data_IF_722550084877
#
_entry.id   IF_722550084877
#
_cell.length_a   1.000
_cell.length_b   1.000
_cell.length_c   1.000
_cell.angle_alpha   90.00
_cell.angle_beta   90.00
_cell.angle_gamma   90.00
#
_symmetry.space_group_name_H-M   'P 1'
#
loop_
_entity.id
_entity.type
_entity.pdbx_description
1 polymer ?
#
# COMPACT_ATOMS: atom_id res chain seq x y z
N UNK A 1 6.18 10.86 42.23
CA UNK A 1 6.65 9.66 42.53
C UNK A 1 7.74 8.46 42.23
N UNK A 2 8.54 9.52 40.53
CA UNK A 2 9.62 9.15 40.55
C UNK A 2 11.13 8.66 42.01
N UNK A 3 11.24 9.81 42.84
CA UNK A 3 12.09 9.79 44.28
C UNK A 3 11.93 8.97 45.03
N UNK A 4 11.18 8.43 45.55
CA UNK A 4 10.94 7.30 45.97
C UNK A 4 11.42 5.65 45.44
N UNK A 5 11.23 5.61 44.05
CA UNK A 5 11.50 4.35 43.33
C UNK A 5 13.29 4.47 43.08
N UNK A 6 14.37 5.77 43.08
CA UNK A 6 15.17 5.36 43.52
C UNK A 6 16.18 5.53 45.31
N UNK A 7 15.23 5.55 45.76
CA UNK A 7 15.57 5.48 47.35
C UNK A 7 15.56 3.69 47.97
N UNK A 8 14.62 3.03 47.29
CA UNK A 8 14.27 1.30 47.58
C UNK A 8 15.49 0.98 47.06
N UNK A 9 15.71 1.35 45.76
CA UNK A 9 16.86 0.96 45.09
C UNK A 9 18.41 0.77 45.87
N UNK A 10 18.55 1.86 47.00
CA UNK A 10 19.56 1.59 47.51
C UNK A 10 19.72 0.75 48.42
N UNK A 11 19.03 0.29 49.03
CA UNK A 11 18.64 -1.17 50.28
C UNK A 11 18.77 -2.68 49.89
N UNK A 12 18.69 -2.66 48.60
CA UNK A 12 18.69 -4.06 48.68
C UNK A 12 20.07 -4.21 46.92
N UNK A 13 21.07 -4.27 47.42
CA UNK A 13 21.93 -3.85 46.26
C UNK A 13 22.49 -5.68 45.42
N UNK A 14 21.90 -6.48 46.20
CA UNK A 14 22.20 -7.92 45.93
C UNK A 14 21.06 -8.81 44.59
N UNK A 15 19.81 -8.10 44.36
CA UNK A 15 18.61 -8.47 43.65
C UNK A 15 18.77 -8.20 42.46
N UNK A 16 19.25 -6.64 42.45
CA UNK A 16 19.24 -5.92 41.04
C UNK A 16 20.52 -5.74 39.91
N UNK A 17 21.44 -6.43 40.30
CA UNK A 17 22.51 -6.68 39.70
C UNK A 17 23.05 -7.86 39.04
N UNK A 18 23.19 -8.21 37.71
CA UNK A 18 23.88 -8.88 36.83
C UNK A 18 23.32 -9.57 35.54
N UNK A 19 21.94 -10.71 36.51
CA UNK A 19 21.62 -11.72 35.33
C UNK A 19 20.59 -11.39 34.66
N UNK A 20 19.02 -10.47 34.92
CA UNK A 20 18.24 -10.33 33.86
C UNK A 20 19.00 -9.56 33.22
N UNK A 21 19.93 -8.61 33.28
CA UNK A 21 20.55 -7.19 32.77
C UNK A 21 21.14 -7.86 31.40
N UNK A 22 21.85 -9.13 31.92
CA UNK A 22 22.62 -10.03 31.08
C UNK A 22 21.65 -10.79 29.77
N UNK A 23 20.99 -11.21 30.33
CA UNK A 23 20.35 -12.34 29.52
C UNK A 23 19.40 -11.10 28.32
N UNK A 24 18.57 -9.96 29.09
CA UNK A 24 18.19 -9.49 27.83
C UNK A 24 19.15 -9.36 27.17
N UNK A 25 20.17 -8.36 27.16
CA UNK A 25 21.28 -8.13 26.63
C UNK A 25 22.03 -8.87 25.42
N UNK A 26 21.98 -10.50 25.92
CA UNK A 26 22.42 -11.64 25.25
C UNK A 26 20.88 -11.75 24.32
N UNK A 27 19.84 -12.20 24.83
CA UNK A 27 18.71 -11.71 24.37
C UNK A 27 18.52 -10.54 22.64
N UNK A 28 18.87 -9.59 23.19
CA UNK A 28 18.76 -8.47 22.08
C UNK A 28 19.97 -8.91 21.31
N UNK A 29 21.44 -9.71 21.47
CA UNK A 29 22.32 -10.16 20.62
C UNK A 29 21.92 -11.05 19.75
N UNK A 30 21.07 -12.17 19.77
CA UNK A 30 20.61 -13.12 19.44
C UNK A 30 19.78 -12.54 18.49
N UNK A 31 18.81 -12.35 18.58
CA UNK A 31 17.68 -11.77 17.63
C UNK A 31 18.72 -10.89 16.80
N UNK A 32 19.30 -10.07 17.15
CA UNK A 32 19.89 -8.83 16.09
C UNK A 32 20.81 -9.89 15.03
N UNK A 33 21.36 -11.07 15.56
CA UNK A 33 22.34 -11.60 14.66
C UNK A 33 21.13 -12.28 14.01
N UNK A 34 19.90 -12.86 14.55
CA UNK A 34 19.30 -13.45 13.85
C UNK A 34 18.71 -12.72 12.28
N UNK A 35 18.48 -11.76 12.83
CA UNK A 35 17.84 -10.88 11.55
C UNK A 35 19.02 -10.48 10.24
N UNK A 36 20.21 -10.15 10.90
CA UNK A 36 21.44 -10.15 10.18
C UNK A 36 21.41 -11.61 8.95
N UNK A 37 21.28 -12.84 9.67
CA UNK A 37 21.26 -14.09 8.19
C UNK A 37 20.20 -13.78 8.01
N UNK A 38 18.86 -13.30 8.57
CA UNK A 38 17.91 -13.59 7.56
C UNK A 38 17.83 -12.30 6.61
N UNK A 39 18.42 -11.93 6.53
CA UNK A 39 18.72 -10.15 5.57
C UNK A 39 19.29 -10.79 4.98
N UNK A 40 20.41 -11.23 4.95
CA UNK A 40 21.52 -11.99 4.02
C UNK A 40 20.95 -12.55 3.29
N UNK A 41 20.16 -14.03 3.77
CA UNK A 41 19.01 -14.67 3.19
C UNK A 41 18.18 -14.00 2.27
N UNK A 42 17.92 -13.21 2.15
CA UNK A 42 16.51 -12.65 1.70
C UNK A 42 17.33 -11.70 0.63
N UNK A 43 17.74 -11.29 1.02
CA UNK A 43 19.55 -10.93 -0.27
C UNK A 43 19.29 -11.57 -1.60
N UNK A 44 20.20 -12.75 -0.60
CA UNK A 44 20.37 -13.71 -2.15
C UNK A 44 19.48 -14.08 -2.64
N UNK A 45 18.28 -14.60 -1.96
CA UNK A 45 17.23 -14.72 -2.77
C UNK A 45 16.69 -13.88 -3.63
N UNK A 46 16.08 -12.90 -3.22
CA UNK A 46 16.08 -11.68 -4.03
C UNK A 46 16.93 -11.18 -5.56
N UNK A 47 17.91 -12.06 -5.38
CA UNK A 47 19.25 -12.26 -6.29
C UNK A 47 18.89 -12.64 -7.42
N UNK A 48 19.11 -14.04 -7.03
CA UNK A 48 18.80 -15.48 -7.68
C UNK A 48 17.30 -15.44 -8.36
N UNK A 49 16.44 -14.76 -7.60
CA UNK A 49 15.14 -14.76 -8.28
C UNK A 49 14.95 -13.27 -9.10
N UNK A 50 16.41 -12.02 -9.83
CA UNK A 50 16.48 -11.64 -11.01
C UNK A 50 15.83 -10.10 -10.21
N UNK A 51 15.29 -9.72 -9.85
CA UNK A 51 14.19 -9.03 -8.55
C UNK A 51 14.86 -7.85 -8.22
N UNK A 52 16.29 -7.37 -8.44
CA UNK A 52 17.05 -6.50 -7.98
C UNK A 52 16.60 -5.25 -8.44
N UNK A 53 15.06 -5.08 -7.36
CA UNK A 53 14.54 -3.51 -7.47
C UNK A 53 15.13 -2.78 -5.95
N UNK A 54 15.45 -1.63 -6.55
CA UNK A 54 15.70 -0.31 -5.63
C UNK A 54 15.21 -0.38 -4.40
N UNK A 55 13.85 -0.74 -4.32
CA UNK A 55 12.72 -0.78 -3.07
C UNK A 55 12.97 -1.81 -2.27
N UNK A 56 13.62 -3.06 -2.84
CA UNK A 56 14.45 -4.43 -1.89
C UNK A 56 15.40 -3.75 -1.19
N UNK A 57 16.69 -3.49 -1.85
CA UNK A 57 17.78 -3.10 -1.64
C UNK A 57 17.38 -1.62 -0.04
N UNK A 58 16.62 -0.65 -0.60
CA UNK A 58 16.26 -0.16 0.90
C UNK A 58 16.05 -0.36 1.75
N UNK A 59 15.26 -1.47 2.20
CA UNK A 59 14.59 -2.21 2.97
C UNK A 59 15.67 -2.97 3.53
N UNK A 60 16.70 -3.65 2.85
CA UNK A 60 17.50 -4.46 3.66
C UNK A 60 18.67 -3.32 4.47
N UNK A 61 19.08 -2.32 3.84
CA UNK A 61 19.89 -0.94 3.82
C UNK A 61 19.61 -0.76 5.37
N UNK A 62 18.15 -0.33 5.45
CA UNK A 62 17.17 0.26 6.72
C UNK A 62 17.80 -1.27 7.87
N UNK A 63 17.48 -2.09 7.59
CA UNK A 63 17.46 -3.36 8.76
C UNK A 63 18.93 -3.60 8.95
N UNK A 64 19.98 -3.51 8.27
CA UNK A 64 21.34 -3.47 8.49
C UNK A 64 21.78 -2.25 9.14
N UNK A 65 21.15 -1.33 9.17
CA UNK A 65 21.79 0.06 10.10
C UNK A 65 20.97 -0.31 11.82
N UNK A 66 19.55 -0.31 11.69
CA UNK A 66 19.13 -0.96 12.92
C UNK A 66 20.25 -2.21 13.95
N UNK A 67 20.01 -3.32 12.75
CA UNK A 67 21.29 -4.31 13.68
C UNK A 67 22.16 -3.85 13.83
N UNK A 68 23.25 -3.01 12.88
CA UNK A 68 24.45 -2.55 13.82
C UNK A 68 24.74 -1.49 14.84
N UNK A 69 23.45 -0.44 14.62
CA UNK A 69 22.86 0.60 15.72
C UNK A 69 22.90 0.10 16.96
N UNK A 70 22.14 -1.14 17.32
CA UNK A 70 21.64 -1.55 18.34
C UNK A 70 22.60 -2.91 19.04
N UNK A 71 23.38 -3.24 17.60
CA UNK A 71 24.96 -4.25 18.12
C UNK A 71 25.81 -3.03 19.06
N UNK A 72 26.31 -2.20 18.15
CA UNK A 72 27.16 -0.82 18.51
C UNK A 72 26.78 -0.68 20.02
N UNK A 73 25.84 -0.37 20.01
CA UNK A 73 25.08 0.31 21.27
C UNK A 73 25.48 -0.79 22.38
N UNK A 74 25.11 -1.61 22.30
CA UNK A 74 25.20 -2.81 23.24
C UNK A 74 26.69 -3.11 23.42
N UNK A 75 27.63 -3.22 22.23
CA UNK A 75 28.85 -3.52 22.53
C UNK A 75 29.54 -2.33 23.18
N UNK A 76 29.00 -1.17 22.88
CA UNK A 76 29.73 0.11 23.99
C UNK A 76 29.36 -0.05 24.96
N UNK A 77 27.97 -0.31 25.36
CA UNK A 77 27.90 -0.49 26.93
C UNK A 77 27.64 -1.98 27.80
N UNK A 78 28.15 -2.58 27.33
CA UNK A 78 29.35 -3.78 27.69
C UNK A 78 31.10 -2.92 28.22
N UNK A 79 31.65 -2.41 27.31
CA UNK A 79 32.38 -1.61 27.64
C UNK A 79 32.87 -0.77 28.73
N UNK A 80 31.72 -0.26 29.30
CA UNK A 80 32.03 0.93 30.05
C UNK A 80 30.88 0.71 31.36
N UNK A 81 32.33 1.07 32.44
CA UNK A 81 31.71 1.14 33.93
C UNK A 81 30.77 1.47 34.28
N UNK A 82 29.65 1.83 34.86
CA UNK A 82 28.75 2.66 35.43
C UNK A 82 29.83 3.75 36.11
N UNK A 83 29.52 4.93 35.87
CA UNK A 83 30.33 6.32 36.33
C UNK A 83 28.95 6.87 36.43
N UNK A 84 28.04 7.14 37.56
CA UNK A 84 26.99 7.53 37.91
C UNK A 84 26.99 9.43 37.32
N UNK A 85 27.35 9.76 37.10
CA UNK A 85 27.47 11.75 36.86
C UNK A 85 27.15 12.06 35.42
N UNK A 86 27.37 11.06 34.35
CA UNK A 86 27.02 11.56 33.09
C UNK A 86 26.35 11.08 32.05
N UNK A 87 25.25 10.89 32.66
CA UNK A 87 23.68 10.07 32.14
C UNK A 87 22.54 11.11 32.24
N UNK A 88 22.72 12.32 32.43
CA UNK A 88 21.45 12.67 32.72
C UNK A 88 21.44 13.46 31.38
N UNK A 89 22.18 14.35 30.89
CA UNK A 89 22.84 14.95 29.13
C UNK A 89 22.22 13.79 27.97
N UNK A 90 23.15 12.80 28.63
CA UNK A 90 23.22 11.79 27.26
C UNK A 90 22.38 11.04 26.93
N UNK A 91 21.61 10.70 27.76
CA UNK A 91 20.39 10.01 27.27
C UNK A 91 18.86 10.97 26.96
N UNK A 92 19.13 12.14 27.22
CA UNK A 92 17.87 12.88 26.89
C UNK A 92 18.02 13.50 25.28
N UNK A 93 19.87 13.79 24.88
CA UNK A 93 20.65 14.37 23.70
C UNK A 93 20.29 12.52 22.87
N UNK A 94 20.29 11.59 23.50
CA UNK A 94 20.29 9.99 22.19
C UNK A 94 18.44 9.90 21.87
N UNK A 95 17.54 10.45 22.82
CA UNK A 95 15.93 10.10 22.87
C UNK A 95 15.60 11.23 22.18
N UNK A 96 15.90 12.42 22.43
CA UNK A 96 15.98 13.49 21.14
C UNK A 96 16.04 13.20 19.64
N UNK A 97 17.42 12.95 19.51
CA UNK A 97 17.85 12.34 18.46
C UNK A 97 17.24 11.49 17.79
N UNK A 98 17.16 10.15 18.45
CA UNK A 98 16.07 9.07 17.43
C UNK A 98 14.84 9.23 17.50
N UNK A 99 14.26 10.26 18.36
CA UNK A 99 12.76 10.78 18.20
C UNK A 99 12.87 11.84 17.20
N UNK A 100 13.54 12.17 17.05
CA UNK A 100 13.63 13.49 15.22
C UNK A 100 14.18 12.32 14.64
N UNK A 101 15.08 11.36 14.51
CA UNK A 101 15.54 10.52 13.19
C UNK A 101 14.10 9.79 13.10
N UNK A 102 13.15 9.44 13.56
CA UNK A 102 11.74 8.57 13.31
C UNK A 102 10.86 9.33 12.98
N UNK A 103 10.93 10.54 12.89
CA UNK A 103 9.79 11.76 12.89
C UNK A 103 10.34 12.06 11.78
N UNK A 104 11.56 12.20 11.00
CA UNK A 104 11.93 12.87 9.79
C UNK A 104 11.71 11.51 8.85
N UNK A 105 11.87 9.93 9.17
CA UNK A 105 11.73 9.25 8.09
C UNK A 105 10.59 8.92 7.73
N UNK A 106 9.35 8.79 8.81
CA UNK A 106 8.05 8.90 8.73
C UNK A 106 7.39 10.03 7.69
N UNK A 107 8.11 11.21 8.24
CA UNK A 107 7.59 12.74 7.07
C UNK A 107 8.06 12.59 5.92
N UNK A 108 9.43 11.49 5.72
CA UNK A 108 9.94 11.71 4.26
C UNK A 108 9.41 10.63 4.05
N UNK A 109 8.82 9.47 4.31
CA UNK A 109 8.10 8.15 3.84
C UNK A 109 6.91 8.69 3.08
N UNK A 110 6.24 9.54 4.15
CA UNK A 110 5.07 10.59 3.46
C UNK A 110 5.29 10.97 2.54
N UNK A 111 5.99 12.15 1.99
CA UNK A 111 6.50 12.73 1.38
C UNK A 111 6.62 11.94 -0.11
N UNK A 112 7.49 10.55 0.15
CA UNK A 112 7.65 9.98 -1.31
C UNK A 112 6.27 8.93 -1.39
N UNK A 113 5.82 8.61 -0.49
CA UNK A 113 4.70 7.83 -0.92
C UNK A 113 3.30 8.19 -1.21
N UNK A 114 2.96 9.57 -0.64
CA UNK A 114 1.95 10.37 -0.58
C UNK A 114 1.32 9.93 0.30
N UNK A 115 0.38 11.03 1.01
CA UNK A 115 -0.81 10.67 2.21
C UNK A 115 -1.49 9.78 2.21
N UNK A 116 -2.02 9.64 3.44
CA UNK A 116 -3.17 8.20 3.44
C UNK A 116 -4.13 8.88 2.68
N UNK A 117 -4.74 10.16 3.04
CA UNK A 117 -5.74 10.50 2.36
C UNK A 117 -5.40 10.57 0.29
N UNK A 118 -4.44 10.82 0.22
CA UNK A 118 -4.48 10.72 -1.49
C UNK A 118 -4.64 9.10 -2.03
N UNK A 119 -3.94 8.13 -1.55
CA UNK A 119 -3.86 6.74 -1.42
C UNK A 119 -5.19 6.80 -1.27
N UNK A 120 -6.18 7.30 -0.55
CA UNK A 120 -7.63 6.52 -0.39
C UNK A 120 -8.05 7.10 -1.46
N UNK A 121 -8.36 8.29 -1.72
CA UNK A 121 -8.60 8.82 -3.28
C UNK A 121 -8.20 8.05 -4.37
N UNK A 122 -7.10 7.50 -4.89
CA UNK A 122 -6.88 7.00 -5.84
C UNK A 122 -7.35 5.69 -5.83
N UNK A 123 -8.03 5.08 -4.45
CA UNK A 123 -8.11 3.73 -5.11
C UNK A 123 -9.67 3.98 -4.89
N UNK A 124 -10.29 4.69 -4.59
CA UNK A 124 -11.71 5.21 -5.23
C UNK A 124 -11.65 5.47 -6.83
N UNK A 125 -10.92 5.88 -7.39
CA UNK A 125 -10.65 6.32 -9.25
C UNK A 125 -10.31 5.23 -9.56
N UNK A 126 -9.69 3.95 -9.04
CA UNK A 126 -9.48 2.64 -9.28
C UNK A 126 -10.51 2.05 -9.62
N UNK A 127 -11.71 1.73 -8.06
CA UNK A 127 -12.85 1.58 -8.08
C UNK A 127 -13.66 2.15 -9.38
N UNK A 128 -14.10 3.20 -9.59
CA UNK A 128 -14.55 3.53 -10.34
C UNK A 128 -14.08 3.48 -12.12
N UNK A 129 -12.72 3.28 -12.43
CA UNK A 129 -12.19 2.60 -13.39
C UNK A 129 -12.77 0.93 -13.64
N UNK A 130 -12.55 0.65 -12.75
CA UNK A 130 -12.78 -1.06 -12.47
C UNK A 130 -14.26 -0.88 -13.31
N UNK A 131 -15.56 -0.58 -12.23
CA UNK A 131 -16.91 -0.39 -12.81
C UNK A 131 -17.47 0.15 -13.86
N UNK A 132 -16.84 0.75 -14.29
CA UNK A 132 -16.79 1.47 -15.70
C UNK A 132 -16.55 0.73 -16.96
N UNK A 133 -15.73 -0.52 -16.87
CA UNK A 133 -14.96 -1.16 -17.19
C UNK A 133 -15.76 -2.83 -17.43
N UNK A 134 -16.53 -2.51 -16.18
CA UNK A 134 -17.48 -4.04 -15.76
C UNK A 134 -18.75 -4.03 -16.38
N UNK A 135 -19.39 -2.38 -16.22
CA UNK A 135 -19.93 -1.86 -17.75
C UNK A 135 -19.84 -2.03 -18.90
N UNK A 136 -18.89 -1.24 -19.21
CA UNK A 136 -18.38 -1.72 -20.57
C UNK A 136 -18.31 -3.07 -21.54
N UNK A 137 -17.98 -3.78 -20.32
CA UNK A 137 -17.91 -5.88 -20.83
C UNK A 137 -19.38 -6.10 -20.56
N UNK A 138 -19.88 -5.84 -19.47
CA UNK A 138 -21.59 -6.43 -19.72
C UNK A 138 -22.26 -6.07 -20.58
N UNK A 139 -21.78 -4.11 -21.10
CA UNK A 139 -23.01 -4.53 -22.28
C UNK A 139 -22.86 -4.93 -23.46
N UNK A 140 -21.38 -4.83 -24.01
CA UNK A 140 -20.76 -5.68 -24.92
C UNK A 140 -21.35 -7.41 -24.89
N UNK A 141 -21.10 -8.44 -23.68
CA UNK A 141 -22.21 -9.26 -23.35
C UNK A 141 -23.13 -9.27 -23.86
N UNK A 142 -24.48 -8.51 -22.81
CA UNK A 142 -25.42 -8.13 -23.61
C UNK A 142 -25.98 -8.42 -25.42
N UNK A 143 -24.96 -7.07 -25.53
CA UNK A 143 -25.42 -6.89 -27.58
C UNK A 143 -25.05 -8.03 -27.97
N UNK A 144 -24.04 -8.68 -27.83
CA UNK A 144 -22.99 -9.73 -28.02
C UNK A 144 -23.76 -10.92 -27.66
N UNK A 145 -24.55 -11.32 -27.95
CA UNK A 145 -25.00 -12.56 -26.96
C UNK A 145 -24.38 -13.94 -27.48
N UNK A 146 -23.51 -14.31 -27.31
CA UNK A 146 -22.91 -15.44 -27.48
C UNK A 146 -23.68 -16.62 -26.82
N UNK A 147 -24.90 -17.08 -27.39
CA UNK A 147 -25.56 -17.86 -26.71
C UNK A 147 -25.64 -19.47 -26.06
N UNK A 148 -25.34 -20.06 -25.03
CA UNK A 148 -24.79 -21.06 -24.45
C UNK A 148 -24.87 -22.06 -25.21
N UNK A 149 -26.06 -22.50 -26.13
CA UNK A 149 -26.12 -23.77 -27.06
C UNK A 149 -25.53 -23.26 -28.53
N UNK A 150 -25.20 -22.38 -28.88
CA UNK A 150 -24.72 -22.05 -30.22
C UNK A 150 -23.50 -21.07 -30.38
N UNK A 151 -22.33 -21.62 -30.25
CA UNK A 151 -21.65 -20.59 -29.94
C UNK A 151 -20.73 -20.09 -31.31
N UNK A 152 -21.89 -20.53 -32.48
CA UNK A 152 -21.24 -20.35 -33.79
C UNK A 152 -22.33 -19.38 -34.34
N UNK A 153 -22.92 -18.64 -34.00
CA UNK A 153 -24.32 -17.92 -33.60
C UNK A 153 -24.27 -16.80 -32.98
N UNK A 154 -23.85 -15.38 -33.09
CA UNK A 154 -23.93 -14.36 -32.15
C UNK A 154 -25.15 -13.51 -32.42
N UNK A 155 -25.76 -13.61 -31.59
CA UNK A 155 -27.39 -13.05 -31.60
C UNK A 155 -27.16 -11.41 -31.52
N UNK A 156 -27.23 -10.05 -31.78
CA UNK A 156 -27.02 -8.49 -32.00
C UNK A 156 -28.25 -8.33 -31.51
N UNK A 157 -27.76 -7.95 -29.70
CA UNK A 157 -29.52 -7.18 -28.97
C UNK A 157 -29.23 -5.68 -29.21
N UNK A 158 -29.93 -5.06 -29.52
CA UNK A 158 -29.75 -3.32 -29.26
C UNK A 158 -28.63 -2.78 -28.01
N UNK A 159 -28.20 -1.71 -28.02
CA UNK A 159 -27.43 -1.10 -26.59
C UNK A 159 -28.52 -0.42 -25.91
N UNK A 160 -28.62 -1.14 -24.66
CA UNK A 160 -29.17 -0.63 -23.64
C UNK A 160 -29.26 0.85 -23.37
N UNK A 161 -31.04 1.17 -23.15
CA UNK A 161 -31.00 2.59 -23.34
C UNK A 161 -30.62 3.42 -21.63
N UNK A 162 -30.62 2.45 -20.69
CA UNK A 162 -30.53 2.98 -19.59
C UNK A 162 -29.67 1.88 -18.67
N UNK A 163 -28.29 2.81 -17.42
CA UNK A 163 -27.64 1.86 -16.72
C UNK A 163 -28.42 0.61 -16.18
N UNK A 164 -29.83 0.84 -15.44
CA UNK A 164 -30.46 0.38 -15.03
C UNK A 164 -30.52 -0.72 -15.51
N UNK A 165 -31.56 -0.53 -17.18
CA UNK A 165 -31.50 -1.72 -18.01
C UNK A 165 -30.36 -2.82 -18.23
N UNK A 166 -29.16 -2.34 -18.25
CA UNK A 166 -27.61 -3.12 -18.73
C UNK A 166 -27.85 -3.89 -17.35
N UNK A 167 -27.97 -3.04 -15.90
CA UNK A 167 -27.87 -3.74 -14.83
C UNK A 167 -28.83 -5.07 -15.00
N UNK A 168 -30.17 -5.04 -15.27
CA UNK A 168 -31.47 -6.33 -14.99
C UNK A 168 -30.78 -6.88 -15.96
N UNK A 169 -30.59 -6.75 -17.11
CA UNK A 169 -29.81 -7.88 -18.23
C UNK A 169 -28.68 -8.41 -18.18
N UNK A 170 -27.91 -8.22 -17.27
CA UNK A 170 -26.23 -8.66 -16.43
C UNK A 170 -26.52 -10.35 -16.12
N UNK A 171 -26.23 -11.21 -17.02
CA UNK A 171 -26.84 -12.13 -16.28
C UNK A 171 -24.81 -13.28 -15.86
N UNK A 172 -24.13 -12.41 -15.98
CA UNK A 172 -23.12 -13.25 -15.16
C UNK A 172 -22.32 -12.44 -14.27
N UNK A 173 -22.41 -10.97 -14.15
CA UNK A 173 -21.67 -10.07 -13.48
C UNK A 173 -22.53 -9.10 -13.23
N UNK A 174 -22.88 -8.70 -11.57
CA UNK A 174 -23.33 -7.65 -11.27
C UNK A 174 -23.01 -6.15 -11.69
N UNK A 175 -23.14 -5.51 -12.35
CA UNK A 175 -22.51 -4.06 -12.71
C UNK A 175 -22.84 -3.15 -11.51
N UNK A 176 -21.87 -2.60 -10.68
CA UNK A 176 -22.19 -1.46 -10.10
C UNK A 176 -22.14 -0.44 -10.99
N UNK A 177 -23.42 0.05 -10.66
CA UNK A 177 -24.08 1.47 -11.47
C UNK A 177 -23.59 2.87 -10.93
N UNK A 178 -23.23 2.22 -9.61
CA UNK A 178 -23.37 3.86 -8.91
C UNK A 178 -21.67 4.17 -8.34
N UNK A 179 -21.41 5.54 -7.98
CA UNK A 179 -20.03 5.87 -8.02
C UNK A 179 -19.78 5.39 -6.28
N UNK A 180 -18.60 4.78 -5.75
CA UNK A 180 -18.73 4.24 -4.73
C UNK A 180 -18.05 4.92 -3.61
N UNK A 181 -17.99 6.34 -3.87
CA UNK A 181 -17.79 7.43 -3.03
C UNK A 181 -19.31 8.31 -2.77
N UNK A 182 -20.07 8.92 -3.44
CA UNK A 182 -20.76 9.25 -3.92
C UNK A 182 -22.30 8.96 -4.14
N UNK A 183 -22.83 7.41 -4.20
CA UNK A 183 -23.46 7.14 -4.81
C UNK A 183 -24.31 7.32 -5.33
N UNK A 184 -23.77 8.63 -6.29
CA UNK A 184 -24.52 8.68 -7.84
C UNK A 184 -24.36 7.96 -9.16
N UNK A 185 -25.52 7.38 -9.92
CA UNK A 185 -24.87 7.20 -10.82
C UNK A 185 -23.73 7.36 -12.23
N UNK A 186 -23.25 6.48 -12.76
CA UNK A 186 -22.60 6.71 -13.72
C UNK A 186 -23.09 7.61 -14.49
N UNK A 187 -22.54 7.99 -15.41
CA UNK A 187 -22.77 8.85 -16.61
C UNK A 187 -23.00 8.15 -17.62
N UNK A 188 -23.90 8.26 -18.25
CA UNK A 188 -24.37 7.24 -19.55
C UNK A 188 -25.05 7.66 -20.87
N UNK A 189 -24.39 7.58 -22.14
CA UNK A 189 -25.35 8.26 -23.09
C UNK A 189 -24.95 7.56 -24.31
N UNK A 190 -25.96 6.59 -25.07
CA UNK A 190 -26.04 6.53 -26.05
C UNK A 190 -25.75 7.29 -27.67
N UNK A 191 -25.00 7.44 -28.19
CA UNK A 191 -24.51 8.18 -28.85
C UNK A 191 -24.59 7.50 -30.93
N UNK A 192 -24.53 5.83 -30.77
CA UNK A 192 -25.18 5.41 -32.02
C UNK A 192 -25.22 4.42 -31.71
N UNK A 193 -26.02 2.99 -32.53
CA UNK A 193 -26.20 1.90 -32.31
C UNK A 193 -24.93 1.33 -31.80
N UNK A 194 -23.70 1.48 -32.07
CA UNK A 194 -22.28 0.69 -31.78
C UNK A 194 -21.54 1.59 -30.65
N UNK A 195 -21.97 2.57 -30.26
CA UNK A 195 -20.97 3.25 -29.37
C UNK A 195 -21.58 4.41 -27.90
N UNK A 196 -21.10 4.34 -27.59
CA UNK A 196 -21.93 4.77 -25.83
C UNK A 196 -20.99 5.36 -25.56
N UNK A 197 -21.06 6.60 -24.33
CA UNK A 197 -20.35 7.08 -23.59
C UNK A 197 -20.36 6.86 -22.34
N UNK A 198 -19.05 6.56 -21.74
CA UNK A 198 -19.53 6.15 -19.91
C UNK A 198 -18.70 7.28 -19.23
N UNK A 199 -19.46 8.23 -18.23
CA UNK A 199 -18.86 8.76 -17.60
C UNK A 199 -18.62 8.78 -16.31
N UNK A 200 -17.79 9.43 -15.52
CA UNK A 200 -17.14 9.52 -13.98
C UNK A 200 -16.49 10.78 -13.70
N UNK A 201 -16.25 10.98 -12.27
CA UNK A 201 -16.13 11.51 -11.86
C UNK A 201 -14.45 11.50 -10.80
N UNK A 202 -13.41 11.75 -11.36
CA UNK A 202 -11.95 11.34 -10.74
C UNK A 202 -11.80 12.44 -10.14
N UNK A 203 -10.93 12.27 -9.08
CA UNK A 203 -10.34 12.81 -7.68
C UNK A 203 -9.03 12.90 -8.35
N UNK A 204 -8.45 12.73 -9.19
CA UNK A 204 -6.63 12.50 -8.99
C UNK A 204 -6.45 11.90 -10.74
N UNK A 205 -5.39 12.63 -11.04
CA UNK A 205 -5.00 12.06 -12.60
C UNK A 205 -4.15 10.30 -12.61
N UNK A 206 -5.07 9.61 -14.08
CA UNK A 206 -4.08 8.51 -14.29
C UNK A 206 -3.49 8.34 -15.45
N UNK A 207 -1.89 8.63 -15.26
CA UNK A 207 -1.38 8.44 -16.76
C UNK A 207 -0.72 6.72 -16.19
N UNK A 208 -1.48 5.79 -16.84
CA UNK A 208 -0.62 4.39 -17.03
C UNK A 208 0.03 4.27 -18.42
N UNK A 209 1.06 3.76 -18.16
CA UNK A 209 1.65 2.86 -19.68
C UNK A 209 1.39 1.60 -20.18
N UNK A 210 0.52 1.22 -19.33
CA UNK A 210 -0.56 0.42 -20.11
C UNK A 210 -2.09 0.39 -19.31
N UNK A 211 -3.26 -0.26 -20.12
CA UNK A 211 -4.34 -0.10 -20.26
C UNK A 211 -4.65 1.89 -20.39
N UNK A 212 -3.97 2.47 -21.10
CA UNK A 212 -4.23 3.72 -21.78
C UNK A 212 -5.44 3.84 -22.18
N UNK A 213 -6.50 3.26 -22.46
CA UNK A 213 -7.46 3.90 -22.62
C UNK A 213 -8.42 4.38 -21.32
N UNK A 214 -7.75 4.08 -20.62
CA UNK A 214 -8.88 4.01 -19.00
C UNK A 214 -8.00 5.51 -18.28
N UNK A 215 -6.91 6.32 -19.31
CA UNK A 215 -6.33 7.10 -18.49
C UNK A 215 -7.16 8.57 -18.71
N UNK A 216 -7.50 8.94 -17.45
CA UNK A 216 -8.11 10.19 -17.68
C UNK A 216 -7.28 11.51 -16.69
N UNK A 217 -7.64 12.55 -16.91
CA UNK A 217 -7.63 13.73 -16.19
C UNK A 217 -8.36 13.76 -14.82
N UNK A 218 -7.72 14.23 -13.48
CA UNK A 218 -8.82 14.80 -12.68
C UNK A 218 -9.94 15.87 -13.34
N UNK A 219 -11.39 15.16 -12.46
CA UNK A 219 -12.36 15.79 -12.63
C UNK A 219 -13.25 14.70 -13.32
N UNK A 220 -14.55 15.67 -14.05
CA UNK A 220 -15.55 14.92 -14.71
C UNK A 220 -14.79 14.54 -16.13
N UNK A 221 -14.60 13.19 -16.53
CA UNK A 221 -14.55 12.46 -17.79
C UNK A 221 -14.91 11.41 -18.20
N UNK A 222 -15.06 11.65 -19.64
CA UNK A 222 -15.85 10.73 -20.38
C UNK A 222 -15.32 9.50 -21.53
N UNK A 223 -15.71 8.27 -21.17
CA UNK A 223 -14.77 7.37 -22.33
C UNK A 223 -16.30 7.19 -23.22
N UNK A 224 -15.61 7.29 -24.54
CA UNK A 224 -16.03 6.66 -25.69
C UNK A 224 -16.12 5.23 -26.02
N UNK A 225 -16.49 4.44 -25.73
CA UNK A 225 -16.51 2.81 -26.33
C UNK A 225 -17.62 2.40 -27.14
N UNK A 226 -16.61 1.73 -28.02
CA UNK A 226 -17.42 1.24 -29.21
C UNK A 226 -17.54 -0.34 -28.98
N UNK A 227 -19.22 -0.81 -28.75
CA UNK A 227 -19.03 -1.95 -28.08
C UNK A 227 -18.49 -3.52 -29.25
N UNK A 228 -18.19 -3.08 -30.37
CA UNK A 228 -17.38 -3.85 -31.87
C UNK A 228 -16.32 -4.11 -31.11
N UNK A 229 -15.35 -3.12 -30.81
CA UNK A 229 -13.76 -2.85 -30.64
C UNK A 229 -13.45 -3.63 -28.88
N UNK A 230 -12.81 -4.64 -29.05
CA UNK A 230 -12.83 -4.78 -27.34
C UNK A 230 -11.07 -3.54 -27.08
N UNK A 231 -12.31 -3.29 -26.22
CA UNK A 231 -11.53 -1.52 -25.06
C UNK A 231 -10.05 -2.20 -24.51
N UNK A 232 -10.10 -3.31 -24.60
CA UNK A 232 -9.02 -3.94 -23.91
C UNK A 232 -7.49 -4.19 -24.60
N UNK A 233 -7.46 -4.01 -25.76
CA UNK A 233 -5.49 -4.28 -26.57
C UNK A 233 -5.25 -3.25 -26.34
#
# INVERSE_FOLDING_TARGET
>A
LSRRVNHDISKNPLKAKSAIRRWLTYFTLLITSGLFVGTMIALIFSFLEGEFTIRFLLKVAVLLTIAVLTFTYYLFSLRIQPTEAIYGTFHRRALLLTGFAVAVSVVWGMVLVGSPLTQRERRFDEQRVSDLRIIAEGIRSIVYDKGAYDPGRIRIKPIPQSLDQAAEQAEYQRMNTQDPQTGEPYGYTVLSSNTLELCATFTTERDQAFDIFWNHPSGRHCFTVDVREDSVR
#
